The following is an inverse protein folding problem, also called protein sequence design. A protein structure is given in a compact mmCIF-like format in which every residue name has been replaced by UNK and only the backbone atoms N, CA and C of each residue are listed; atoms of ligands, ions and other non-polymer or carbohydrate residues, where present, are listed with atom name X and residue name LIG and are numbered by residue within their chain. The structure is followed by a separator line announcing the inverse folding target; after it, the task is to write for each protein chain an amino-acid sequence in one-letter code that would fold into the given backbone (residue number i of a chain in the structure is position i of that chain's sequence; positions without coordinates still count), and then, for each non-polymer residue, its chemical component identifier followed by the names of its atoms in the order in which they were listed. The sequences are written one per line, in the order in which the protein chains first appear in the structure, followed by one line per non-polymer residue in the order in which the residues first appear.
data_IF_509349299783
#
_entry.id   IF_509349299783
#
_cell.length_a   1.000
_cell.length_b   1.000
_cell.length_c   1.000
_cell.angle_alpha   90.00
_cell.angle_beta   90.00
_cell.angle_gamma   90.00
#
_symmetry.space_group_name_H-M   'P 1'
#
loop_
_entity.id
_entity.type
_entity.pdbx_description
1 polymer ?
#
# COMPACT_ATOMS: atom_id res chain seq x y z
N UNK A 1 33.00 12.69 -25.80
CA UNK A 1 33.42 11.65 -24.28
C UNK A 1 31.62 11.58 -23.79
N UNK A 2 30.94 12.95 -24.44
CA UNK A 2 29.71 12.53 -24.52
C UNK A 2 27.92 12.07 -24.76
N UNK A 3 29.00 11.85 -26.38
CA UNK A 3 28.46 11.32 -27.23
C UNK A 3 28.06 10.26 -27.28
N UNK A 4 28.98 9.12 -26.46
CA UNK A 4 28.52 7.83 -26.45
C UNK A 4 28.14 7.46 -25.07
N UNK A 5 27.46 8.06 -24.78
CA UNK A 5 26.30 7.70 -23.41
C UNK A 5 24.67 7.94 -24.11
N UNK A 6 24.94 8.11 -24.78
CA UNK A 6 23.45 8.70 -25.66
C UNK A 6 23.28 7.85 -26.63
N UNK A 7 24.18 7.34 -27.06
CA UNK A 7 23.65 6.37 -28.31
C UNK A 7 23.27 4.74 -27.68
N UNK A 8 23.32 4.59 -26.28
CA UNK A 8 23.02 3.19 -25.51
C UNK A 8 21.48 3.73 -24.97
N UNK A 9 20.86 4.79 -25.46
CA UNK A 9 19.58 5.23 -25.37
C UNK A 9 18.25 4.69 -25.67
N UNK A 10 19.03 4.91 -27.50
CA UNK A 10 18.29 4.74 -28.25
C UNK A 10 18.27 3.85 -29.58
N UNK A 11 18.72 2.46 -29.26
CA UNK A 11 18.98 1.13 -30.19
C UNK A 11 17.59 1.10 -30.05
N UNK A 12 17.03 -0.10 -31.05
CA UNK A 12 15.88 -0.28 -32.10
C UNK A 12 15.46 -1.82 -31.50
N UNK A 13 14.41 -2.14 -30.95
CA UNK A 13 13.57 -3.38 -30.25
C UNK A 13 13.64 -3.93 -32.03
N UNK A 14 14.36 -5.00 -32.07
CA UNK A 14 14.01 -6.43 -33.11
C UNK A 14 14.13 -7.14 -32.12
N UNK A 15 12.84 -8.86 -32.37
CA UNK A 15 12.83 -9.18 -31.08
C UNK A 15 13.60 -10.39 -31.48
N UNK A 16 14.11 -11.40 -30.56
CA UNK A 16 14.69 -12.49 -30.14
C UNK A 16 14.21 -13.00 -29.16
N UNK A 17 13.72 -14.24 -29.43
CA UNK A 17 13.66 -15.70 -29.08
C UNK A 17 14.34 -16.52 -28.68
N UNK A 18 15.05 -16.52 -28.12
CA UNK A 18 16.57 -17.37 -27.06
C UNK A 18 16.25 -17.93 -26.16
N UNK A 19 16.52 -19.11 -25.96
CA UNK A 19 16.03 -20.34 -24.58
C UNK A 19 16.44 -19.49 -23.26
N UNK A 20 15.92 -20.07 -22.11
CA UNK A 20 16.82 -19.67 -20.63
C UNK A 20 17.39 -20.60 -20.38
N UNK A 21 18.32 -19.73 -19.22
CA UNK A 21 19.51 -20.28 -18.58
C UNK A 21 20.02 -18.77 -17.25
N UNK A 22 19.80 -19.10 -16.26
CA UNK A 22 20.78 -18.70 -15.53
C UNK A 22 21.57 -19.55 -15.30
N UNK A 23 23.16 -18.35 -15.40
CA UNK A 23 24.28 -19.52 -15.20
C UNK A 23 24.40 -19.81 -13.68
N UNK A 24 25.21 -21.13 -13.60
CA UNK A 24 24.92 -22.18 -12.22
C UNK A 24 25.94 -21.10 -10.99
N UNK A 25 26.38 -19.98 -11.15
CA UNK A 25 26.99 -19.01 -9.89
C UNK A 25 26.53 -18.00 -10.15
N UNK A 26 25.11 -17.75 -10.47
CA UNK A 26 24.60 -16.60 -10.15
C UNK A 26 24.20 -17.01 -9.37
N UNK A 27 23.96 -16.17 -8.11
CA UNK A 27 23.42 -16.03 -6.25
C UNK A 27 21.80 -16.12 -6.84
N UNK A 28 21.14 -16.60 -5.98
CA UNK A 28 19.76 -16.41 -6.23
C UNK A 28 19.60 -14.60 -5.45
N UNK A 29 19.08 -13.81 -6.21
CA UNK A 29 18.63 -12.41 -5.69
C UNK A 29 18.68 -13.43 -3.99
N UNK A 30 18.47 -12.49 -3.45
CA UNK A 30 17.90 -12.55 -0.97
C UNK A 30 16.35 -12.06 -2.44
N UNK A 31 15.46 -13.19 -1.47
CA UNK A 31 14.31 -12.97 -1.93
C UNK A 31 13.79 -11.39 -1.91
N UNK A 32 13.38 -11.45 -3.69
CA UNK A 32 12.96 -10.00 -3.58
C UNK A 32 11.55 -10.11 -3.41
N UNK A 33 11.92 -9.71 -1.94
CA UNK A 33 10.21 -9.30 -1.42
C UNK A 33 9.92 -8.15 -2.35
N UNK A 34 8.21 -7.80 -2.65
CA UNK A 34 7.69 -6.89 -3.71
C UNK A 34 8.36 -5.32 -2.92
N UNK A 35 9.47 -4.79 -3.58
CA UNK A 35 9.79 -3.19 -3.25
C UNK A 35 8.22 -2.66 -3.82
N UNK A 36 7.11 -2.70 -2.78
CA UNK A 36 6.26 -2.11 -2.45
C UNK A 36 6.47 -1.49 -1.56
N UNK A 37 6.64 -0.24 -1.45
CA UNK A 37 6.76 0.88 -0.42
C UNK A 37 5.26 0.76 -0.33
N UNK A 38 4.75 0.23 1.17
CA UNK A 38 4.04 0.04 1.64
C UNK A 38 4.12 -0.71 3.38
N UNK A 39 4.17 -0.51 4.04
CA UNK A 39 4.76 -0.84 6.03
C UNK A 39 3.38 -1.62 6.24
N UNK A 40 2.93 -2.61 5.37
CA UNK A 40 1.92 -4.13 6.41
C UNK A 40 2.03 -5.13 5.94
N UNK A 41 3.27 -5.59 5.08
CA UNK A 41 3.19 -6.75 4.41
C UNK A 41 4.20 -7.49 4.75
N UNK A 42 5.18 -8.54 5.64
CA UNK A 42 6.29 -8.35 6.33
C UNK A 42 7.41 -8.27 5.26
N UNK A 43 8.00 -7.62 4.75
CA UNK A 43 9.64 -8.15 4.00
C UNK A 43 10.15 -9.11 4.76
N UNK A 44 10.50 -10.39 4.61
CA UNK A 44 11.10 -11.13 4.93
C UNK A 44 12.87 -10.77 4.50
N UNK A 45 13.02 -9.51 4.69
CA UNK A 45 14.60 -9.21 4.76
C UNK A 45 14.29 -8.30 6.57
N UNK A 46 13.38 -8.33 7.03
CA UNK A 46 13.51 -8.65 9.09
C UNK A 46 13.69 -9.57 9.54
N UNK A 47 13.29 -10.71 8.90
CA UNK A 47 13.21 -12.10 9.63
C UNK A 47 14.83 -12.59 9.67
N UNK A 48 16.16 -11.92 10.77
CA UNK A 48 17.29 -11.92 10.95
C UNK A 48 18.32 -11.97 10.34
N UNK A 49 19.12 -11.26 10.06
CA UNK A 49 20.46 -11.29 9.23
C UNK A 49 21.31 -11.81 10.31
N UNK A 50 20.98 -12.48 11.31
CA UNK A 50 22.04 -13.28 12.14
C UNK A 50 22.11 -14.67 11.33
N UNK A 51 21.17 -15.70 10.47
CA UNK A 51 21.24 -16.90 10.04
C UNK A 51 21.31 -17.21 8.75
N UNK A 52 22.22 -16.26 7.52
CA UNK A 52 22.65 -16.49 6.59
C UNK A 52 23.86 -17.49 6.34
N UNK A 53 23.25 -18.89 7.31
CA UNK A 53 24.34 -19.91 6.51
C UNK A 53 24.02 -20.18 5.49
N UNK A 54 24.99 -20.13 4.31
CA UNK A 54 24.41 -20.58 2.74
C UNK A 54 24.39 -21.78 2.52
N UNK A 55 23.75 -22.73 3.05
CA UNK A 55 23.13 -24.30 3.02
C UNK A 55 22.01 -24.87 3.44
N UNK A 56 21.13 -24.07 4.35
CA UNK A 56 19.66 -24.74 4.98
C UNK A 56 18.54 -24.79 3.96
N UNK A 57 18.33 -25.42 2.93
CA UNK A 57 17.07 -25.88 1.79
C UNK A 57 16.13 -26.23 2.82
N UNK A 58 16.18 -26.22 3.91
CA UNK A 58 14.93 -26.48 5.15
C UNK A 58 14.85 -25.50 6.40
N UNK A 59 15.41 -24.41 5.61
CA UNK A 59 15.13 -23.71 6.97
C UNK A 59 13.40 -23.48 7.38
N UNK A 60 13.24 -22.73 8.65
CA UNK A 60 11.71 -22.54 9.07
C UNK A 60 11.50 -21.74 9.50
N UNK A 61 10.48 -20.68 9.66
CA UNK A 61 10.60 -19.06 9.61
C UNK A 61 8.90 -19.37 10.34
N UNK A 62 9.09 -18.37 11.20
CA UNK A 62 7.46 -17.74 11.97
C UNK A 62 6.81 -16.27 11.14
N UNK A 63 5.74 -16.79 10.61
CA UNK A 63 5.44 -15.35 10.19
C UNK A 63 3.96 -15.00 11.01
N UNK A 64 3.91 -13.72 10.65
CA UNK A 64 2.36 -12.92 11.48
C UNK A 64 1.97 -11.85 10.53
N UNK A 65 0.59 -12.68 9.95
CA UNK A 65 -0.35 -11.56 8.81
C UNK A 65 -1.49 -10.60 9.71
N UNK A 66 -1.56 -9.33 9.21
CA UNK A 66 -3.08 -9.16 9.39
C UNK A 66 -4.28 -9.62 8.80
N UNK A 67 -5.51 -8.38 8.95
CA UNK A 67 -6.56 -9.23 9.02
C UNK A 67 -6.62 -8.27 7.36
N UNK A 68 -7.41 -8.69 6.38
CA UNK A 68 -7.60 -8.19 5.06
C UNK A 68 -6.13 -8.07 3.90
N UNK A 69 -5.81 -9.65 3.79
CA UNK A 69 -4.53 -9.27 2.78
C UNK A 69 -4.64 -10.01 1.81
N UNK A 70 -6.07 -10.31 1.10
CA UNK A 70 -7.15 -10.32 -0.21
C UNK A 70 -7.24 -9.12 -0.64
N UNK A 71 -6.79 -8.04 -0.08
CA UNK A 71 -6.82 -6.22 -0.64
C UNK A 71 -5.46 -6.27 -0.97
N UNK A 72 -4.75 -6.40 -0.76
CA UNK A 72 -3.25 -6.39 -1.06
C UNK A 72 -3.19 -6.47 -2.46
N UNK A 73 -2.66 -5.60 -3.41
CA UNK A 73 -2.68 -5.97 -4.81
C UNK A 73 -1.28 -5.48 -5.07
N UNK A 74 -1.04 -6.12 -6.34
CA UNK A 74 0.25 -5.46 -7.26
C UNK A 74 -0.78 -4.10 -7.33
N UNK A 75 0.57 -2.69 -7.33
CA UNK A 75 0.36 -1.87 -8.05
C UNK A 75 0.81 -1.83 -9.28
N UNK A 76 2.37 -1.96 -9.25
CA UNK A 76 3.20 -2.36 -10.58
C UNK A 76 2.90 -3.84 -11.13
N UNK A 77 3.37 -3.72 -12.30
CA UNK A 77 2.93 -4.53 -13.40
C UNK A 77 4.42 -5.56 -12.98
N UNK A 78 4.20 -6.97 -12.91
CA UNK A 78 5.00 -8.00 -12.26
C UNK A 78 4.88 -9.34 -13.70
N UNK A 79 6.56 -9.36 -13.92
CA UNK A 79 6.19 -10.51 -15.47
C UNK A 79 6.32 -11.54 -14.39
N UNK A 80 5.31 -12.44 -14.81
CA UNK A 80 5.30 -14.03 -14.30
C UNK A 80 5.49 -14.99 -15.86
N UNK A 81 6.51 -15.68 -16.27
CA UNK A 81 7.01 -16.57 -17.27
C UNK A 81 6.75 -15.34 -18.56
N UNK A 82 5.27 -15.39 -19.44
CA UNK A 82 4.87 -14.69 -20.51
C UNK A 82 4.13 -13.61 -20.36
N UNK A 83 3.71 -13.32 -19.28
CA UNK A 83 2.32 -12.51 -18.70
C UNK A 83 2.88 -11.66 -17.90
N UNK A 84 2.74 -10.33 -17.62
CA UNK A 84 2.63 -9.70 -16.87
C UNK A 84 0.89 -9.51 -16.09
N UNK A 85 1.02 -9.20 -14.57
CA UNK A 85 0.04 -9.52 -13.81
C UNK A 85 -0.34 -7.92 -13.13
N UNK A 86 -1.08 -7.39 -12.98
CA UNK A 86 -1.37 -6.54 -11.95
C UNK A 86 -2.75 -6.57 -11.37
N UNK A 87 -3.02 -5.21 -10.42
CA UNK A 87 -3.93 -5.20 -9.56
C UNK A 87 -4.74 -6.49 -9.03
N UNK A 88 -3.64 -7.10 -8.71
CA UNK A 88 -4.19 -8.56 -7.75
C UNK A 88 -2.88 -8.95 -6.94
N UNK A 89 -3.40 -9.80 -5.87
CA UNK A 89 -2.38 -10.43 -4.94
C UNK A 89 -1.95 -11.36 -5.81
N UNK A 90 -0.42 -11.39 -5.56
CA UNK A 90 0.73 -11.86 -6.81
C UNK A 90 0.78 -13.60 -5.65
N UNK A 91 0.22 -14.36 -6.29
CA UNK A 91 0.34 -15.79 -5.95
C UNK A 91 0.53 -16.72 -6.83
N UNK A 92 1.34 -17.82 -6.62
CA UNK A 92 2.52 -17.83 -7.72
C UNK A 92 2.64 -19.48 -7.36
N UNK A 93 1.77 -20.94 -8.18
CA UNK A 93 1.24 -22.23 -7.72
C UNK A 93 0.57 -22.26 -6.19
N UNK A 94 0.95 -23.12 -5.72
CA UNK A 94 0.69 -23.81 -4.61
C UNK A 94 -1.04 -24.12 -4.20
N UNK A 95 -1.06 -25.96 -3.87
CA UNK A 95 -1.92 -26.40 -3.41
C UNK A 95 -1.54 -27.08 -2.22
N UNK A 96 -2.93 -27.80 -1.41
CA UNK A 96 -2.17 -28.83 -0.08
C UNK A 96 -0.82 -29.12 -0.70
N UNK A 97 0.20 -29.22 -0.10
CA UNK A 97 1.66 -30.03 -0.23
C UNK A 97 1.90 -29.51 -1.43
N UNK A 98 1.94 -28.65 -2.54
CA UNK A 98 2.49 -28.25 -3.06
C UNK A 98 2.95 -26.59 -3.07
N UNK A 99 4.79 -26.34 -3.56
CA UNK A 99 5.25 -25.03 -2.67
C UNK A 99 4.81 -24.32 -3.50
N UNK A 100 4.78 -23.08 -3.12
CA UNK A 100 4.38 -21.79 -3.98
C UNK A 100 6.04 -20.82 -3.92
N UNK A 101 5.90 -20.43 -4.97
CA UNK A 101 7.50 -19.69 -5.13
C UNK A 101 7.77 -18.14 -4.81
N UNK A 102 8.64 -18.07 -4.57
CA UNK A 102 9.24 -17.34 -3.30
C UNK A 102 9.24 -15.87 -3.38
N UNK A 103 8.46 -15.31 -4.12
CA UNK A 103 8.39 -14.10 -4.85
C UNK A 103 6.82 -13.65 -4.61
N UNK A 104 5.89 -15.01 -3.98
CA UNK A 104 4.80 -14.73 -3.98
C UNK A 104 4.56 -14.09 -2.66
N UNK A 105 3.42 -13.28 -2.42
CA UNK A 105 3.13 -12.23 -1.40
C UNK A 105 2.62 -13.22 -0.03
N UNK A 106 3.34 -13.83 0.87
CA UNK A 106 3.02 -14.64 1.82
C UNK A 106 1.99 -14.37 2.42
N UNK A 107 1.31 -13.45 2.92
CA UNK A 107 0.02 -13.45 3.64
C UNK A 107 -1.08 -14.25 2.68
N UNK A 108 -1.07 -13.42 1.74
CA UNK A 108 -2.01 -14.24 0.01
C UNK A 108 -1.66 -15.41 -0.35
N UNK A 109 -0.73 -16.27 -0.18
CA UNK A 109 -0.22 -17.16 -0.24
C UNK A 109 -0.83 -18.27 0.89
N UNK A 110 -0.68 -17.50 2.67
CA UNK A 110 -0.89 -18.51 3.11
C UNK A 110 -2.42 -18.88 3.74
N UNK A 111 -3.35 -17.26 3.46
CA UNK A 111 -5.12 -17.42 3.18
C UNK A 111 -5.26 -18.42 1.88
N UNK A 112 -4.69 -18.19 0.29
CA UNK A 112 -4.80 -18.97 -0.87
C UNK A 112 -4.76 -20.61 0.02
N UNK A 113 -3.79 -20.85 0.81
CA UNK A 113 -3.14 -22.26 1.55
C UNK A 113 -4.74 -22.50 2.17
N UNK A 114 -4.66 -22.12 2.89
CA UNK A 114 -6.14 -21.89 4.02
C UNK A 114 -5.58 -22.74 5.59
N UNK A 115 -4.15 -21.73 5.75
CA UNK A 115 -3.66 -21.27 6.71
C UNK A 115 -3.99 -20.48 7.97
N UNK A 116 -4.22 -18.97 6.79
CA UNK A 116 -4.51 -18.24 7.97
C UNK A 116 -6.27 -17.64 7.62
N UNK A 117 -6.90 -17.05 7.93
CA UNK A 117 -8.04 -17.13 7.73
C UNK A 117 -8.45 -15.34 7.21
N UNK A 118 -9.57 -14.91 7.01
CA UNK A 118 -9.73 -13.22 6.73
C UNK A 118 -9.17 -12.42 8.03
N UNK A 119 -9.61 -13.30 9.13
CA UNK A 119 -9.24 -12.18 10.39
C UNK A 119 -7.76 -12.18 10.53
N UNK A 120 -6.78 -12.48 9.68
CA UNK A 120 -5.20 -12.97 9.78
C UNK A 120 -4.93 -13.92 10.31
N UNK A 121 -3.80 -14.23 10.48
CA UNK A 121 -3.02 -15.29 11.32
C UNK A 121 -1.67 -15.34 11.69
N UNK A 122 -1.21 -16.41 12.38
CA UNK A 122 0.69 -16.92 12.55
C UNK A 122 -0.05 -17.89 11.83
N UNK A 123 1.90 -18.57 11.37
CA UNK A 123 1.79 -19.71 10.16
C UNK A 123 4.03 -19.81 10.94
N UNK A 124 3.80 -21.19 10.18
CA UNK A 124 5.03 -21.43 10.00
C UNK A 124 5.42 -22.12 8.28
N UNK A 125 6.90 -21.32 7.13
CA UNK A 125 7.00 -21.39 6.67
C UNK A 125 7.96 -22.54 6.52
N UNK A 126 8.00 -23.07 5.57
CA UNK A 126 9.44 -24.09 5.05
C UNK A 126 9.88 -23.45 3.83
N UNK A 127 10.79 -23.00 4.16
CA UNK A 127 11.73 -23.14 2.53
C UNK A 127 12.21 -24.06 1.84
N UNK A 128 11.67 -24.08 0.39
CA UNK A 128 11.95 -25.35 -0.21
C UNK A 128 12.93 -24.83 -1.59
N UNK A 129 14.04 -25.94 -1.81
CA UNK A 129 14.96 -25.25 -2.80
C UNK A 129 14.42 -25.40 -4.15
N UNK A 130 14.74 -25.84 -5.38
CA UNK A 130 14.33 -25.53 -6.72
C UNK A 130 12.60 -26.20 -7.01
N UNK A 131 12.17 -25.40 -7.32
CA UNK A 131 10.57 -26.18 -7.94
C UNK A 131 10.16 -25.89 -9.08
N UNK A 132 9.31 -26.21 -9.73
CA UNK A 132 8.83 -26.17 -10.94
C UNK A 132 8.07 -27.79 -11.33
N UNK A 133 7.45 -27.59 -12.62
CA UNK A 133 6.42 -26.19 -12.83
C UNK A 133 5.48 -26.31 -11.35
N UNK A 134 4.91 -24.85 -11.94
CA UNK A 134 4.07 -24.41 -10.75
C UNK A 134 2.49 -24.52 -11.68
N UNK A 135 1.30 -25.24 -11.22
CA UNK A 135 0.05 -25.01 -11.98
C UNK A 135 -0.89 -23.99 -10.93
N UNK A 136 -2.20 -23.49 -11.61
CA UNK A 136 -2.40 -22.55 -11.40
C UNK A 136 -4.09 -23.00 -10.66
N UNK A 137 -4.55 -22.30 -9.46
CA UNK A 137 -5.17 -22.96 -9.12
C UNK A 137 -6.43 -21.81 -8.61
N UNK A 138 -7.71 -22.08 -7.91
CA UNK A 138 -8.26 -21.29 -7.18
C UNK A 138 -8.60 -22.00 -5.59
N UNK A 139 -8.24 -21.48 -4.74
CA UNK A 139 -8.43 -21.80 -3.47
C UNK A 139 -8.93 -20.90 -2.54
N UNK A 140 -9.73 -21.12 -1.98
CA UNK A 140 -10.14 -19.76 -0.71
C UNK A 140 -10.84 -18.70 -1.00
N UNK A 141 -11.13 -18.60 -2.33
CA UNK A 141 -11.63 -17.22 -2.59
C UNK A 141 -10.22 -16.39 -4.14
N UNK A 142 -8.88 -17.10 -3.32
CA UNK A 142 -7.85 -15.98 -4.36
C UNK A 142 -7.47 -17.10 -5.39
N UNK A 143 -6.59 -16.57 -6.15
CA UNK A 143 -6.51 -17.20 -7.54
C UNK A 143 -5.10 -17.52 -7.80
N UNK A 144 -3.97 -18.22 -7.88
CA UNK A 144 -2.85 -18.64 -8.49
C UNK A 144 -2.37 -18.46 -9.66
N UNK A 145 -1.67 -18.13 -9.82
CA UNK A 145 -0.61 -17.40 -11.40
C UNK A 145 0.26 -19.17 -11.63
N UNK A 146 0.16 -19.22 -12.99
CA UNK A 146 0.57 -20.44 -13.32
C UNK A 146 2.40 -20.16 -13.89
N UNK A 147 3.42 -21.02 -13.45
CA UNK A 147 4.39 -21.05 -14.19
C UNK A 147 5.22 -22.20 -14.19
N UNK A 148 5.45 -22.06 -15.67
CA UNK A 148 5.84 -23.10 -16.45
C UNK A 148 7.60 -24.00 -16.37
N UNK A 149 8.08 -23.07 -15.94
CA UNK A 149 9.74 -23.33 -15.61
C UNK A 149 10.17 -23.38 -13.99
N UNK A 150 11.57 -23.95 -13.74
CA UNK A 150 11.68 -24.37 -12.32
C UNK A 150 11.93 -22.58 -11.57
N UNK A 151 12.07 -22.31 -10.76
CA UNK A 151 12.50 -21.56 -9.45
C UNK A 151 13.45 -21.92 -8.43
N UNK A 152 13.96 -21.41 -8.11
CA UNK A 152 15.40 -21.29 -7.67
C UNK A 152 14.88 -21.62 -5.60
N UNK A 153 14.15 -20.62 -5.68
CA UNK A 153 13.59 -20.78 -4.07
C UNK A 153 11.87 -20.60 -3.97
N UNK A 154 11.29 -21.98 -3.29
CA UNK A 154 9.95 -21.70 -2.49
C UNK A 154 9.62 -22.28 -1.16
N UNK A 155 8.82 -22.07 -1.13
CA UNK A 155 8.42 -22.51 0.20
C UNK A 155 7.06 -23.06 0.32
N UNK A 156 6.47 -24.01 1.55
CA UNK A 156 5.29 -24.96 1.70
C UNK A 156 4.97 -24.16 2.88
N UNK A 157 3.71 -24.25 3.79
CA UNK A 157 2.94 -24.27 4.80
C UNK A 157 3.28 -25.39 5.60
N UNK A 158 3.19 -25.30 6.66
CA UNK A 158 3.50 -25.96 7.90
C UNK A 158 2.26 -25.64 9.09
N UNK A 159 1.07 -26.56 9.50
CA UNK A 159 -0.09 -26.61 10.07
C UNK A 159 0.92 -26.23 11.43
N UNK A 160 -0.20 -25.30 11.98
CA UNK A 160 0.14 -24.82 13.63
C UNK A 160 -1.05 -25.61 13.98
N UNK A 161 -0.44 -26.28 15.69
CA UNK A 161 -1.77 -26.72 16.43
C UNK A 161 -2.10 -25.30 17.22
N UNK A 162 -1.53 -24.64 17.43
CA UNK A 162 -2.29 -23.52 18.54
C UNK A 162 -2.31 -22.30 17.47
N UNK A 163 -3.49 -21.63 17.39
CA UNK A 163 -3.76 -20.68 16.38
C UNK A 163 -4.32 -19.80 17.29
N UNK A 164 -4.47 -20.10 18.36
CA UNK A 164 -5.90 -19.12 19.69
C UNK A 164 -5.60 -18.06 19.98
N UNK A 165 -4.38 -17.38 19.50
CA UNK A 165 -4.03 -16.37 19.76
C UNK A 165 -3.23 -15.05 18.85
N UNK A 166 -3.11 -15.30 17.63
CA UNK A 166 -2.69 -14.79 16.11
C UNK A 166 -4.05 -13.93 15.60
N UNK A 167 -4.73 -13.79 15.80
CA UNK A 167 -5.93 -12.76 15.20
C UNK A 167 -5.27 -11.25 15.20
N UNK A 168 -5.87 -10.79 14.32
CA UNK A 168 -5.72 -8.96 14.28
C UNK A 168 -6.94 -8.74 14.85
N UNK A 169 -6.35 -8.05 16.31
CA UNK A 169 -7.11 -7.19 17.12
C UNK A 169 -7.04 -5.82 17.18
N UNK A 170 -6.39 -4.92 15.78
CA UNK A 170 -6.53 -4.00 15.83
C UNK A 170 -7.83 -3.21 16.10
N UNK A 171 -8.79 -3.42 15.94
CA UNK A 171 -10.08 -3.01 15.63
C UNK A 171 -10.49 -2.89 17.64
N UNK A 172 -9.68 -3.67 18.19
CA UNK A 172 -10.17 -3.49 20.11
C UNK A 172 -9.40 -2.48 20.34
N UNK A 173 -8.30 -1.91 20.09
CA UNK A 173 -7.71 -0.63 20.24
C UNK A 173 -8.83 0.55 19.78
N UNK A 174 -9.25 0.13 18.42
CA UNK A 174 -10.48 1.51 17.98
C UNK A 174 -11.30 1.56 18.86
N UNK A 175 -12.06 0.67 18.96
CA UNK A 175 -13.01 0.84 20.17
C UNK A 175 -12.75 1.31 21.35
N UNK A 176 -11.61 0.28 22.20
CA UNK A 176 -11.77 1.13 23.01
C UNK A 176 -10.66 3.35 23.56
N UNK A 177 -10.11 3.25 22.11
CA UNK A 177 -9.50 4.61 22.19
C UNK A 177 -10.90 5.39 22.10
N UNK A 178 -12.64 4.78 21.04
CA UNK A 178 -13.71 5.66 20.82
C UNK A 178 -14.42 5.91 21.59
N UNK A 179 -14.23 4.57 22.37
CA UNK A 179 -14.86 4.86 23.97
C UNK A 179 -14.40 6.12 25.29
N UNK A 180 -13.28 5.48 25.16
CA UNK A 180 -12.46 6.79 26.03
C UNK A 180 -12.56 8.33 25.55
N UNK A 181 -12.38 8.04 24.74
CA UNK A 181 -12.37 9.61 23.90
C UNK A 181 -14.06 9.75 24.24
N UNK A 182 -14.98 9.23 24.02
CA UNK A 182 -16.29 9.43 24.55
C UNK A 182 -16.68 9.75 25.79
N UNK A 183 -15.81 8.89 26.65
CA UNK A 183 -15.94 9.04 28.30
C UNK A 183 -15.99 10.22 28.50
N UNK A 184 -14.70 10.79 27.83
CA UNK A 184 -13.83 12.06 28.10
C UNK A 184 -14.41 12.97 27.82
N UNK A 185 -14.71 13.27 26.55
CA UNK A 185 -15.68 14.18 25.80
C UNK A 185 -17.32 14.73 26.70
N UNK A 186 -17.86 13.53 26.83
CA UNK A 186 -19.44 13.04 27.60
C UNK A 186 -19.43 13.70 28.95
N UNK A 187 -18.52 13.35 29.73
CA UNK A 187 -17.49 13.75 31.30
C UNK A 187 -17.10 15.37 31.46
N UNK A 188 -15.73 15.39 30.79
CA UNK A 188 -15.46 16.43 31.12
C UNK A 188 -15.86 17.49 30.43
N UNK A 189 -16.24 17.33 29.52
CA UNK A 189 -16.97 18.64 28.29
C UNK A 189 -16.42 19.86 27.90
N UNK A 190 -15.35 19.22 27.74
CA UNK A 190 -14.13 20.48 27.40
C UNK A 190 -14.60 21.67 26.28
N UNK A 191 -13.68 22.59 26.45
CA UNK A 191 -13.87 23.75 25.71
C UNK A 191 -14.34 23.47 23.69
N UNK A 192 -15.01 24.01 23.16
CA UNK A 192 -15.40 23.60 22.03
C UNK A 192 -14.26 23.62 20.98
N UNK A 193 -13.42 24.45 21.39
CA UNK A 193 -12.15 24.50 20.15
C UNK A 193 -11.54 22.80 20.53
N UNK A 194 -11.31 22.36 21.83
CA UNK A 194 -10.62 20.97 22.20
C UNK A 194 -11.62 20.04 21.02
N UNK A 195 -13.02 19.76 20.74
CA UNK A 195 -13.67 18.91 20.19
C UNK A 195 -13.52 18.81 18.86
N UNK A 196 -12.97 20.65 18.25
CA UNK A 196 -13.00 20.14 16.85
C UNK A 196 -11.53 20.10 16.33
N UNK A 197 -10.41 20.52 17.75
CA UNK A 197 -9.08 19.60 17.32
C UNK A 197 -9.43 18.32 17.49
N UNK A 198 -10.10 17.37 18.50
CA UNK A 198 -9.74 16.25 18.62
C UNK A 198 -10.55 15.42 17.75
N UNK A 199 -11.63 16.14 16.60
CA UNK A 199 -12.42 15.56 15.18
C UNK A 199 -11.20 15.59 14.19
N UNK A 200 -10.83 16.23 14.34
CA UNK A 200 -9.58 16.32 13.27
C UNK A 200 -8.49 15.24 13.56
N UNK A 201 -7.97 15.14 14.86
CA UNK A 201 -7.50 14.10 15.22
C UNK A 201 -7.65 13.17 14.77
N UNK A 202 -8.93 12.49 15.15
CA UNK A 202 -9.62 11.12 14.63
C UNK A 202 -9.54 11.28 13.47
N UNK A 203 -9.51 11.71 12.48
CA UNK A 203 -9.51 11.89 10.84
C UNK A 203 -7.89 11.06 10.54
N UNK A 204 -6.85 12.20 11.32
CA UNK A 204 -5.50 11.80 11.12
C UNK A 204 -5.15 9.96 11.69
N UNK A 205 -5.70 9.69 12.84
CA UNK A 205 -5.82 8.20 12.52
C UNK A 205 -6.57 7.44 12.30
N UNK A 206 -7.56 7.66 11.25
CA UNK A 206 -8.11 6.69 10.37
C UNK A 206 -7.68 6.91 9.38
N UNK A 207 -6.38 7.44 8.96
CA UNK A 207 -6.11 8.05 7.50
C UNK A 207 -5.86 6.48 6.77
N UNK A 208 -5.17 5.89 7.32
CA UNK A 208 -4.94 4.64 6.68
C UNK A 208 -5.83 3.75 6.57
N UNK A 209 -7.17 3.53 7.65
CA UNK A 209 -8.21 2.82 7.51
C UNK A 209 -8.62 3.66 5.89
N UNK A 210 -9.31 4.95 5.87
CA UNK A 210 -9.63 5.92 4.55
C UNK A 210 -9.23 5.43 3.36
N UNK A 211 -7.80 5.75 3.51
CA UNK A 211 -6.89 5.41 2.23
C UNK A 211 -6.80 3.70 1.58
N UNK A 212 -6.53 2.93 2.32
CA UNK A 212 -6.76 1.39 2.33
C UNK A 212 -7.87 1.27 1.05
N UNK A 213 -8.74 1.88 1.01
CA UNK A 213 -9.65 1.24 -0.03
C UNK A 213 -9.42 2.87 -1.32
N UNK A 214 -8.60 3.87 -1.21
CA UNK A 214 -8.19 4.49 -2.07
C UNK A 214 -7.21 4.56 -2.64
N UNK A 215 -7.16 3.51 -3.72
CA UNK A 215 -5.80 3.59 -4.67
C UNK A 215 -5.35 5.20 -5.45
N UNK A 216 -4.94 6.20 -4.82
CA UNK A 216 -4.15 7.14 -5.84
C UNK A 216 -2.83 7.41 -5.03
N UNK A 217 -1.93 6.44 -4.99
CA UNK A 217 -0.41 6.34 -4.43
C UNK A 217 0.01 6.92 -6.17
N UNK A 218 -0.38 6.48 -6.92
CA UNK A 218 0.14 6.86 -8.69
C UNK A 218 -0.97 7.38 -9.48
N UNK A 219 -0.52 8.37 -10.30
CA UNK A 219 -1.41 9.63 -10.80
C UNK A 219 -1.60 9.30 -12.61
N UNK A 220 -1.51 7.87 -12.88
CA UNK A 220 -1.20 7.11 -14.11
C UNK A 220 -2.59 7.05 -14.78
N UNK A 221 -2.01 7.03 -16.26
CA UNK A 221 -3.31 7.29 -16.72
C UNK A 221 -4.19 5.99 -17.26
N UNK A 222 -3.00 4.57 -17.41
CA UNK A 222 -3.31 3.48 -17.80
C UNK A 222 -3.78 2.74 -16.51
N UNK A 223 -3.65 3.56 -15.12
CA UNK A 223 -4.35 2.87 -14.04
C UNK A 223 -5.67 3.30 -13.65
N UNK A 224 -6.37 4.18 -14.34
CA UNK A 224 -7.62 4.88 -14.23
C UNK A 224 -8.57 4.15 -14.89
N UNK A 225 -8.06 3.00 -15.69
CA UNK A 225 -9.05 2.69 -16.70
C UNK A 225 -9.00 0.68 -15.88
N UNK A 226 -8.38 0.42 -15.19
CA UNK A 226 -7.82 -0.90 -14.77
C UNK A 226 -8.55 -0.86 -13.69
N UNK A 227 -8.51 0.30 -12.40
CA UNK A 227 -8.71 0.01 -10.77
C UNK A 227 -10.64 0.50 -10.90
N UNK A 228 -11.32 -0.31 -9.74
CA UNK A 228 -12.87 0.13 -10.25
C UNK A 228 -13.03 0.44 -9.15
N UNK A 229 -12.68 2.30 -8.41
CA UNK A 229 -12.67 2.39 -7.60
C UNK A 229 -12.11 4.25 -7.70
N UNK A 230 -11.22 4.33 -8.29
CA UNK A 230 -9.56 5.56 -8.52
C UNK A 230 -10.63 6.61 -9.35
N UNK A 231 -11.74 5.81 -10.03
CA UNK A 231 -12.44 7.56 -10.92
C UNK A 231 -13.33 7.90 -10.28
N UNK A 232 -14.13 7.38 -9.44
CA UNK A 232 -15.04 7.87 -8.70
C UNK A 232 -14.60 8.95 -7.78
N UNK A 233 -12.83 8.09 -6.88
CA UNK A 233 -12.36 9.25 -5.55
C UNK A 233 -11.40 10.21 -6.80
N UNK A 234 -11.72 10.26 -7.84
CA UNK A 234 -10.98 11.55 -8.91
C UNK A 234 -12.15 12.58 -8.95
N UNK A 235 -13.16 11.87 -9.30
CA UNK A 235 -14.32 12.81 -9.32
C UNK A 235 -14.75 13.82 -7.87
N UNK A 236 -14.79 12.84 -6.78
CA UNK A 236 -15.12 13.64 -6.38
C UNK A 236 -14.03 14.75 -5.31
N UNK A 237 -12.76 14.18 -5.43
CA UNK A 237 -11.86 15.18 -4.94
C UNK A 237 -11.86 16.38 -5.92
N UNK A 238 -12.22 16.54 -7.24
CA UNK A 238 -12.20 17.13 -8.16
C UNK A 238 -13.34 18.38 -7.65
N UNK A 239 -14.59 17.58 -7.88
CA UNK A 239 -15.91 18.34 -7.29
C UNK A 239 -15.46 18.90 -5.80
N UNK A 240 -15.01 18.57 -5.07
CA UNK A 240 -14.56 19.20 -3.94
C UNK A 240 -13.97 20.53 -4.03
N UNK A 241 -12.82 20.09 -4.54
CA UNK A 241 -11.81 21.45 -5.01
C UNK A 241 -12.39 22.11 -5.39
N UNK A 242 -13.71 22.53 -6.45
CA UNK A 242 -13.85 23.24 -7.51
C UNK A 242 -15.35 24.17 -6.29
N UNK A 243 -15.26 23.46 -5.69
CA UNK A 243 -16.71 24.06 -4.67
C UNK A 243 -15.68 24.42 -3.51
N UNK A 244 -14.56 24.55 -3.01
CA UNK A 244 -13.77 24.99 -2.56
C UNK A 244 -13.27 26.57 -2.83
N UNK A 245 -12.48 26.22 -4.23
CA UNK A 245 -12.20 27.41 -5.04
C UNK A 245 -13.38 28.61 -5.23
N UNK A 246 -14.97 28.03 -5.75
CA UNK A 246 -15.63 28.99 -5.63
C UNK A 246 -16.38 29.66 -4.98
N UNK A 247 -15.99 28.95 -3.37
CA UNK A 247 -16.11 29.54 -2.13
C UNK A 247 -14.84 30.84 -1.94
N UNK A 248 -13.83 30.05 -2.18
CA UNK A 248 -12.86 31.34 -2.15
C UNK A 248 -13.13 32.36 -2.69
N UNK A 249 -13.56 32.43 -4.44
CA UNK A 249 -13.52 33.51 -4.78
C UNK A 249 -15.05 34.39 -4.30
N UNK A 250 -15.58 33.74 -4.27
CA UNK A 250 -16.76 34.43 -3.75
C UNK A 250 -17.09 35.11 -2.15
N UNK A 251 -15.72 35.10 -1.52
CA UNK A 251 -15.42 35.24 0.51
C UNK A 251 -14.52 36.64 -0.39
N UNK A 252 -13.22 36.28 -1.05
CA UNK A 252 -12.66 37.27 -1.84
C UNK A 252 -13.20 38.21 -2.61
N UNK A 253 -14.24 37.86 -3.28
CA UNK A 253 -15.17 38.87 -3.82
C UNK A 253 -15.72 39.63 -3.16
N UNK A 254 -16.43 39.07 -2.18
CA UNK A 254 -17.41 39.97 -0.75
C UNK A 254 -16.92 40.78 0.00
N UNK A 255 -15.50 40.15 0.31
CA UNK A 255 -14.45 41.14 1.34
C UNK A 255 -13.85 42.20 0.65
N UNK A 256 -13.79 42.64 -0.50
CA UNK A 256 -13.19 43.76 -0.98
C UNK A 256 -11.71 43.46 -1.21
N UNK A 257 -10.81 42.40 -0.78
CA UNK A 257 -9.80 42.29 -0.71
C UNK A 257 -8.87 42.18 -2.04
N UNK A 258 -9.63 41.87 -3.21
CA UNK A 258 -9.07 41.75 -4.19
C UNK A 258 -7.78 42.40 -4.72
N UNK A 259 -7.55 43.82 -4.78
CA UNK A 259 -6.78 44.48 -4.92
C UNK A 259 -5.17 44.77 -3.87
N UNK A 260 -5.44 43.91 -2.96
CA UNK A 260 -4.34 43.65 -1.84
C UNK A 260 -3.73 42.44 -2.44
N UNK A 261 -4.69 41.28 -2.44
CA UNK A 261 -3.76 39.92 -3.49
C UNK A 261 -3.11 40.32 -4.63
N UNK A 262 -3.88 40.94 -5.37
CA UNK A 262 -3.07 41.71 -7.00
C UNK A 262 -1.86 41.96 -6.39
N UNK A 263 -1.99 42.65 -5.91
CA UNK A 263 -0.75 43.67 -5.59
C UNK A 263 0.45 43.17 -4.54
N UNK A 264 0.25 41.76 -4.20
CA UNK A 264 1.14 40.84 -3.27
C UNK A 264 1.61 40.24 -4.57
N UNK A 265 1.20 39.43 -5.52
CA UNK A 265 1.32 39.02 -6.36
C UNK A 265 2.65 39.58 -7.87
N UNK A 266 2.36 41.00 -7.87
CA UNK A 266 3.22 41.69 -8.30
C UNK A 266 4.82 41.88 -7.79
N UNK A 267 5.15 41.43 -6.60
CA UNK A 267 6.35 41.56 -5.39
C UNK A 267 6.89 40.11 -6.00
N UNK A 268 8.11 40.76 -6.55
CA UNK A 268 8.76 39.06 -6.81
C UNK A 268 9.26 38.30 -6.03
N UNK A 269 9.12 38.19 -4.87
CA UNK A 269 9.57 37.63 -3.57
C UNK A 269 8.91 37.61 -2.88
N UNK A 270 7.61 36.88 -2.25
CA UNK A 270 7.28 36.29 -1.39
C UNK A 270 6.56 34.70 -1.75
N UNK A 271 7.60 34.22 -0.30
CA UNK A 271 7.26 32.93 0.20
C UNK A 271 5.48 32.77 0.08
N UNK A 272 5.34 31.44 -1.03
CA UNK A 272 4.09 30.14 -0.45
C UNK A 272 3.55 30.38 0.98
N UNK A 273 4.21 29.99 1.58
CA UNK A 273 3.57 29.62 3.31
C UNK A 273 3.12 31.18 3.84
N UNK A 274 3.50 31.69 4.10
CA UNK A 274 3.11 33.14 4.90
C UNK A 274 1.64 33.43 3.84
N UNK A 275 1.28 33.40 2.52
CA UNK A 275 0.22 33.55 1.84
C UNK A 275 -0.98 32.83 2.88
N UNK A 276 -0.37 31.36 2.83
CA UNK A 276 -1.62 30.51 3.34
C UNK A 276 -1.67 30.84 4.96
N UNK A 277 -0.37 31.31 5.66
CA UNK A 277 -0.79 32.02 7.63
C UNK A 277 -1.61 32.81 7.56
N UNK A 278 -1.96 33.61 6.43
CA UNK A 278 -2.76 35.16 6.20
C UNK A 278 -4.31 34.30 6.11
N UNK A 279 -4.23 34.12 4.80
CA UNK A 279 -5.76 33.02 5.12
C UNK A 279 -6.68 32.41 6.11
N UNK A 280 -5.73 31.37 6.42
CA UNK A 280 -6.06 31.05 7.83
C UNK A 280 -6.51 32.15 8.82
N UNK A 281 -5.48 32.50 9.58
CA UNK A 281 -5.77 33.60 10.28
C UNK A 281 -6.83 34.85 10.35
N UNK A 282 -7.19 35.21 8.86
CA UNK A 282 -8.06 35.90 8.36
C UNK A 282 -9.79 34.66 8.46
N UNK A 283 -9.74 33.81 7.83
CA UNK A 283 -10.76 32.44 8.15
C UNK A 283 -10.91 31.92 9.80
N UNK A 284 -10.44 32.27 10.71
CA UNK A 284 -9.93 32.40 12.24
C UNK A 284 -10.60 33.36 12.80
N UNK A 285 -10.56 34.66 12.82
CA UNK A 285 -11.22 35.59 12.71
C UNK A 285 -12.21 35.71 12.01
N UNK A 286 -13.22 35.37 10.89
CA UNK A 286 -13.92 35.81 10.45
C UNK A 286 -15.28 34.90 11.25
N UNK A 287 -14.77 33.53 11.57
CA UNK A 287 -15.55 32.12 12.14
C UNK A 287 -15.34 32.74 13.89
N UNK A 288 -15.02 33.69 14.29
CA UNK A 288 -14.78 34.18 15.72
C UNK A 288 -16.21 35.52 15.66
N UNK A 289 -15.79 36.04 14.33
CA UNK A 289 -16.89 36.79 14.72
C UNK A 289 -18.65 36.61 14.20
N UNK A 290 -18.72 35.78 13.61
CA UNK A 290 -20.24 34.82 13.79
C UNK A 290 -21.09 34.42 14.78
N UNK A 291 -20.04 34.68 16.10
CA UNK A 291 -20.23 33.78 17.06
C UNK A 291 -20.97 34.57 18.15
N UNK A 292 -21.09 36.24 17.54
CA UNK A 292 -22.12 37.06 18.98
C UNK A 292 -23.19 37.04 18.26
#
# INVERSE_FOLDING_TARGET
MWQRVWDWVQGPMVPSVGPPLFPPWAKPPPISLAESLDEECIDLDELGQDTLDESNFDARYTFQCPSGCEDTTLLNPRQVGDKAYNYMPLIVGGRNGTPYRGDSFLCAAAQHAGMIGQRGGCGHLRLVGTYGPYTPIVQNGLKSVPFQAEFPQSFVFEPVLDQKNCTDERWKMYVLNAVLTAFVTLVLRPMPIFLFMLGLWWIGVLLDVVFADVPLQRLEVRDIQQQPGALTSLIVIVLVVVVLAINQVRVIRNSGVLPKFLTLLCIPNVDLPDVFSLTFWNLLKWLNHHKS
#
